data_IF_468974712498
#
_entry.id   IF_468974712498
#
_cell.length_a   1.000
_cell.length_b   1.000
_cell.length_c   1.000
_cell.angle_alpha   90.00
_cell.angle_beta   90.00
_cell.angle_gamma   90.00
#
_symmetry.space_group_name_H-M   'P 1'
#
loop_
_entity.id
_entity.type
_entity.pdbx_description
1 polymer ?
#
# COMPACT_ATOMS: atom_id res chain seq x y z
N UNK A 1 4.50 -8.23 -13.82
CA UNK A 1 4.76 -8.33 -12.58
C UNK A 1 5.16 -7.04 -11.93
N UNK A 2 4.67 -5.47 -11.31
CA UNK A 2 5.43 -4.47 -11.28
C UNK A 2 6.04 -5.05 -10.31
N UNK A 3 7.31 -3.50 -10.66
CA UNK A 3 8.35 -2.96 -10.28
C UNK A 3 7.92 -2.91 -8.55
N UNK A 4 8.21 -3.31 -7.36
CA UNK A 4 8.14 -2.49 -5.75
C UNK A 4 8.90 -1.63 -5.46
N UNK A 5 8.37 -0.64 -5.14
CA UNK A 5 9.79 0.35 -4.03
C UNK A 5 8.85 0.72 -3.18
N UNK A 6 9.73 0.05 -1.63
CA UNK A 6 8.79 0.50 -0.63
C UNK A 6 9.66 1.73 -0.06
N UNK A 7 8.16 2.78 0.30
CA UNK A 7 9.09 3.67 1.24
C UNK A 7 10.09 3.46 2.67
N UNK A 8 10.69 4.51 3.31
CA UNK A 8 11.37 4.15 4.44
C UNK A 8 10.31 4.20 5.69
N UNK A 9 9.45 5.10 5.49
CA UNK A 9 8.08 4.66 6.40
C UNK A 9 7.29 3.90 6.81
N UNK A 10 6.98 3.38 5.42
CA UNK A 10 6.72 1.72 5.20
C UNK A 10 7.38 0.86 5.86
N UNK A 11 8.82 0.41 5.57
CA UNK A 11 9.04 -0.30 5.79
C UNK A 11 9.35 -0.20 7.33
N UNK A 12 9.80 0.85 8.21
CA UNK A 12 10.00 0.96 9.65
C UNK A 12 8.34 0.64 10.63
N UNK A 13 7.31 0.90 9.87
CA UNK A 13 6.35 1.10 10.40
C UNK A 13 5.50 -0.54 10.41
N UNK A 14 6.28 -1.41 9.58
CA UNK A 14 5.86 -2.73 9.19
C UNK A 14 6.79 -3.87 10.01
N UNK A 15 8.20 -2.83 10.49
CA UNK A 15 8.72 -3.86 11.70
C UNK A 15 8.20 -3.44 12.84
N UNK A 16 7.16 -2.61 13.35
CA UNK A 16 6.58 -2.61 14.71
C UNK A 16 5.49 -3.34 14.72
N UNK A 17 4.91 -4.29 13.36
CA UNK A 17 4.03 -5.23 13.56
C UNK A 17 4.51 -6.41 13.92
N UNK A 18 3.19 -7.11 14.86
CA UNK A 18 3.55 -9.12 14.49
C UNK A 18 4.07 -9.68 13.68
N UNK A 19 4.67 -10.82 13.93
CA UNK A 19 5.26 -11.60 12.40
C UNK A 19 3.96 -12.11 11.89
N UNK A 20 3.03 -12.19 12.53
CA UNK A 20 1.78 -12.75 11.53
C UNK A 20 1.09 -11.58 10.78
N UNK A 21 0.98 -10.05 11.09
CA UNK A 21 0.84 -9.44 10.03
C UNK A 21 1.74 -8.72 9.27
N UNK A 22 3.04 -8.86 9.61
CA UNK A 22 3.57 -8.54 8.72
C UNK A 22 4.03 -9.30 7.69
N UNK A 23 3.57 -10.96 8.11
CA UNK A 23 3.66 -11.83 6.59
C UNK A 23 1.70 -11.54 5.91
N UNK A 24 1.04 -11.11 6.79
CA UNK A 24 0.19 -11.07 5.97
C UNK A 24 -0.36 -9.90 5.19
N UNK A 25 0.62 -8.75 5.18
CA UNK A 25 1.16 -7.36 4.12
C UNK A 25 1.94 -7.96 3.42
N UNK A 26 2.78 -8.93 3.64
CA UNK A 26 4.12 -9.27 2.36
C UNK A 26 2.65 -9.92 1.15
N UNK A 27 1.97 -10.92 2.03
CA UNK A 27 1.44 -11.41 0.71
C UNK A 27 0.44 -10.69 0.08
N UNK A 28 0.42 -9.65 0.72
CA UNK A 28 -0.76 -8.88 0.19
C UNK A 28 0.14 -7.87 -0.82
N UNK A 29 1.03 -7.51 -0.62
CA UNK A 29 2.58 -6.37 -1.73
C UNK A 29 2.43 -7.78 -2.97
N UNK A 30 2.68 -9.22 -2.89
CA UNK A 30 2.87 -10.11 -3.64
C UNK A 30 1.28 -9.94 -4.67
N UNK A 31 0.22 -9.57 -3.77
CA UNK A 31 -0.99 -9.55 -4.81
C UNK A 31 -1.24 -8.27 -5.74
N UNK A 32 -0.29 -7.38 -4.90
CA UNK A 32 -0.31 -6.08 -5.50
C UNK A 32 0.38 -5.85 -6.45
N UNK A 33 1.76 -6.39 -6.49
CA UNK A 33 2.84 -6.93 -7.74
C UNK A 33 2.42 -6.99 -8.76
N UNK A 34 1.12 -7.78 -8.97
CA UNK A 34 0.89 -9.15 -9.62
C UNK A 34 -0.37 -8.10 -10.80
N UNK A 35 -1.84 -7.63 -9.73
CA UNK A 35 -2.34 -7.24 -10.06
C UNK A 35 -2.71 -5.60 -9.53
N UNK A 36 -1.90 -4.70 -9.46
CA UNK A 36 -1.40 -3.28 -9.38
C UNK A 36 -3.24 -2.60 -9.31
N UNK A 37 -4.04 -2.89 -10.32
CA UNK A 37 -5.39 -2.20 -9.80
C UNK A 37 -5.70 -2.51 -9.30
N UNK A 38 -5.74 -3.81 -8.17
CA UNK A 38 -6.16 -4.51 -7.17
C UNK A 38 -7.45 -3.23 -5.97
N UNK A 39 -6.02 -1.93 -5.31
CA UNK A 39 -6.49 -1.21 -4.67
C UNK A 39 -7.70 -0.23 -5.09
N UNK A 40 -8.17 0.46 -4.27
CA UNK A 40 -9.30 1.06 -4.11
C UNK A 40 -8.53 2.57 -4.01
N UNK A 41 -9.37 3.69 -4.58
CA UNK A 41 -8.72 5.59 -4.31
C UNK A 41 -9.18 5.79 -3.55
N UNK A 42 -8.22 6.20 -2.55
CA UNK A 42 -8.26 6.68 -1.29
C UNK A 42 -8.88 8.17 -1.02
N UNK A 43 -10.32 8.60 -2.05
CA UNK A 43 -10.54 9.86 -1.61
C UNK A 43 -11.58 10.16 -0.39
N UNK A 44 -11.13 11.53 -0.03
CA UNK A 44 -11.87 11.85 0.94
C UNK A 44 -11.95 11.20 2.28
N UNK A 45 -10.48 10.57 2.81
CA UNK A 45 -9.41 9.77 3.50
C UNK A 45 -8.54 10.93 3.83
N UNK A 46 -8.96 11.24 5.11
CA UNK A 46 -7.66 11.70 5.89
C UNK A 46 -6.19 11.48 4.98
N UNK A 47 -5.87 9.95 4.59
CA UNK A 47 -4.77 10.10 3.88
C UNK A 47 -4.42 10.14 3.07
N UNK A 48 -5.54 11.02 1.86
CA UNK A 48 -5.21 11.47 0.91
C UNK A 48 -4.56 13.08 0.99
N UNK A 49 -4.46 13.40 2.44
CA UNK A 49 -3.99 14.38 2.68
C UNK A 49 -1.87 13.98 2.75
N UNK A 50 -1.88 12.98 3.18
CA UNK A 50 -0.79 12.42 3.39
C UNK A 50 0.48 11.58 2.34
N UNK A 51 -0.41 11.05 1.61
CA UNK A 51 -0.22 9.99 0.33
C UNK A 51 -0.55 10.71 -0.63
N UNK A 52 -1.34 11.51 -1.15
CA UNK A 52 -1.75 12.34 -2.66
C UNK A 52 -2.98 11.45 -2.77
N UNK A 53 -4.13 12.24 -3.59
CA UNK A 53 -5.20 12.07 -4.07
C UNK A 53 -5.43 11.06 -5.38
N UNK A 54 -4.23 10.50 -5.48
CA UNK A 54 -4.42 9.47 -6.44
C UNK A 54 -3.53 8.37 -6.21
N UNK A 55 -3.39 8.26 -4.77
CA UNK A 55 -3.06 7.12 -3.81
C UNK A 55 -3.84 6.13 -3.67
N UNK A 56 -3.55 4.98 -3.90
CA UNK A 56 -5.10 3.54 -3.80
C UNK A 56 -4.29 2.93 -2.66
N UNK A 57 -5.57 2.10 -1.82
CA UNK A 57 -5.74 1.59 -0.42
C UNK A 57 -5.91 0.16 -0.85
N UNK A 58 -5.15 -0.89 -0.13
CA UNK A 58 -5.81 -2.26 0.07
C UNK A 58 -5.88 -2.75 1.60
N UNK A 59 -6.81 -3.46 1.87
CA UNK A 59 -7.21 -3.99 3.50
C UNK A 59 -5.95 -4.84 3.60
N UNK A 60 -5.75 -4.89 4.74
CA UNK A 60 -4.74 -6.19 5.07
C UNK A 60 -4.51 -6.15 6.52
N UNK A 61 -5.68 -7.42 7.13
CA UNK A 61 -4.96 -7.76 8.63
C UNK A 61 -5.74 -6.23 9.54
N UNK A 62 -7.04 -5.63 9.37
CA UNK A 62 -6.94 -4.47 9.85
C UNK A 62 -6.18 -3.08 9.82
N UNK A 63 -5.55 -3.35 8.64
CA UNK A 63 -4.66 -2.32 8.28
C UNK A 63 -5.04 -1.86 6.96
N UNK A 64 -4.98 -0.28 6.24
CA UNK A 64 -4.85 0.02 5.02
C UNK A 64 -3.33 0.18 4.34
N UNK A 65 -2.68 -0.91 3.27
CA UNK A 65 -1.65 0.14 3.06
C UNK A 65 -1.96 0.99 1.35
N UNK A 66 -0.90 1.84 1.59
CA UNK A 66 -1.34 2.75 0.73
C UNK A 66 -0.34 3.19 -0.74
N UNK A 67 -0.99 2.97 -1.53
CA UNK A 67 0.74 2.81 -3.07
C UNK A 67 0.47 3.58 -3.81
N UNK A 68 0.93 3.96 -4.84
CA UNK A 68 0.97 4.68 -6.24
C UNK A 68 1.82 3.73 -7.40
N UNK A 69 0.78 3.89 -8.52
CA UNK A 69 1.55 3.63 -9.77
C UNK A 69 1.61 4.15 -10.72
N UNK A 70 2.75 4.19 -11.14
CA UNK A 70 3.99 4.71 -11.85
C UNK A 70 3.87 4.35 -13.18
N UNK A 71 4.28 4.66 -14.43
CA UNK A 71 4.02 4.01 -15.64
C UNK A 71 3.14 3.54 -16.45
N UNK A 72 3.49 3.07 -17.24
CA UNK A 72 2.46 2.37 -18.18
C UNK A 72 2.13 1.12 -17.92
N UNK A 73 1.23 0.70 -17.49
CA UNK A 73 0.44 -0.66 -17.30
C UNK A 73 1.58 -1.64 -18.01
N UNK A 74 1.69 -2.95 -17.04
CA UNK A 74 2.25 -4.23 -17.82
C UNK A 74 3.50 -4.35 -16.55
N UNK A 75 4.50 -4.92 -17.66
CA UNK A 75 5.64 -5.38 -16.62
C UNK A 75 6.48 -3.99 -15.98
N UNK A 76 6.42 -3.18 -17.11
CA UNK A 76 7.60 -1.56 -16.78
C UNK A 76 7.27 -1.27 -15.49
N UNK A 77 5.77 -0.89 -15.22
CA UNK A 77 5.14 -0.43 -14.21
C UNK A 77 5.83 -0.53 -12.76
N UNK A 78 5.79 0.38 -12.04
CA UNK A 78 6.05 0.88 -10.51
C UNK A 78 5.05 0.97 -10.10
N UNK A 79 5.14 0.46 -8.79
CA UNK A 79 4.20 0.57 -7.49
C UNK A 79 5.45 1.01 -6.46
N UNK A 80 4.93 2.48 -5.81
CA UNK A 80 5.21 2.90 -4.71
C UNK A 80 4.66 2.96 -4.05
N UNK A 81 5.32 2.34 -2.51
CA UNK A 81 4.09 1.53 -1.41
C UNK A 81 4.48 2.63 -0.57
N UNK A 82 3.38 3.43 -0.29
CA UNK A 82 3.77 4.79 0.33
C UNK A 82 3.84 4.72 2.18
N UNK A 83 3.20 3.69 2.83
CA UNK A 83 2.60 3.76 4.27
C UNK A 83 1.34 2.82 4.53
N UNK A 84 1.82 2.57 5.48
CA UNK A 84 0.54 1.68 6.22
C UNK A 84 0.04 1.93 7.68
N UNK A 85 -1.75 2.32 7.62
CA UNK A 85 -1.84 3.04 8.61
C UNK A 85 -3.17 2.24 9.28
N UNK A 86 -3.33 1.79 10.61
CA UNK A 86 -4.55 0.72 11.08
C UNK A 86 -5.98 1.64 11.23
N UNK A 87 -6.47 0.73 10.27
CA UNK A 87 -7.75 1.27 9.90
C UNK A 87 -8.81 2.46 10.45
N UNK A 88 -8.43 1.58 11.54
CA UNK A 88 -9.70 2.54 13.34
C UNK A 88 -8.69 4.20 13.22
N UNK A 89 -7.98 4.32 12.64
CA UNK A 89 -7.38 5.66 12.71
C UNK A 89 -7.56 7.02 11.49
N UNK A 90 -8.51 5.63 10.42
CA UNK A 90 -8.98 6.94 9.31
C UNK A 90 -10.82 6.93 9.56
N UNK A 91 -10.66 8.25 10.02
CA UNK A 91 -11.91 8.39 10.14
C UNK A 91 -11.94 9.85 9.84
#
# INVERSE_FOLDING_TARGET
>A
MARMVFSRSFIADLAAFDKPTRDAVREKMTLVSEFPGVGTRALGDFSAYSFGQDALKVAVSGLDVFYRREGEPGPDETVYVLGVVPQRCIR
#
